data_IF_149354389091
#
_entry.id   IF_149354389091
#
_cell.length_a   1.000
_cell.length_b   1.000
_cell.length_c   1.000
_cell.angle_alpha   90.00
_cell.angle_beta   90.00
_cell.angle_gamma   90.00
#
_symmetry.space_group_name_H-M   'P 1'
#
loop_
_entity.id
_entity.type
_entity.pdbx_description
1 polymer ?
#
# COMPACT_ATOMS: atom_id res chain seq x y z
N UNK A 1 -15.84 1.30 1.65
CA UNK A 1 -14.82 1.46 2.46
C UNK A 1 -14.04 2.89 1.57
N UNK A 2 -13.54 4.12 2.08
CA UNK A 2 -13.25 4.65 1.30
C UNK A 2 -11.71 5.14 1.72
N UNK A 3 -10.45 4.91 0.59
CA UNK A 3 -9.44 5.18 0.80
C UNK A 3 -8.64 6.51 1.04
N UNK A 4 -8.06 6.65 1.83
CA UNK A 4 -7.95 7.74 2.26
C UNK A 4 -5.54 7.99 1.74
N UNK A 5 -4.83 8.68 1.87
CA UNK A 5 -3.59 9.39 1.06
C UNK A 5 -3.03 7.91 1.80
N UNK A 6 -3.06 7.74 2.89
CA UNK A 6 -2.57 6.32 3.66
C UNK A 6 -2.21 4.81 2.93
N UNK A 7 -3.57 5.06 2.35
CA UNK A 7 -4.20 3.58 2.24
C UNK A 7 -3.31 3.57 0.79
N UNK A 8 -3.42 4.94 0.01
CA UNK A 8 -3.09 4.71 -1.34
C UNK A 8 -1.37 4.84 -1.53
N UNK A 9 -0.41 4.90 -0.28
CA UNK A 9 0.57 5.23 -0.41
C UNK A 9 1.01 3.34 -0.09
N UNK A 10 -0.20 2.69 1.14
CA UNK A 10 0.28 1.47 0.74
C UNK A 10 0.15 0.59 -0.56
N UNK A 11 -0.58 0.71 -1.59
CA UNK A 11 -1.30 0.27 -2.77
C UNK A 11 -0.04 0.07 -3.69
N UNK A 12 0.35 1.69 -3.34
CA UNK A 12 1.49 2.36 -4.32
C UNK A 12 2.94 1.25 -4.17
N UNK A 13 3.09 1.56 -3.18
CA UNK A 13 4.60 0.83 -2.76
C UNK A 13 4.83 -0.97 -2.52
N UNK A 14 3.20 -1.39 -2.64
CA UNK A 14 2.76 -3.15 -3.10
C UNK A 14 3.49 -3.12 -4.47
N UNK A 15 2.85 -2.27 -5.54
CA UNK A 15 2.79 -2.02 -6.82
C UNK A 15 4.17 -1.66 -7.54
N UNK A 16 4.90 -0.93 -6.35
CA UNK A 16 5.80 -0.05 -7.15
C UNK A 16 7.70 -1.57 -7.08
N UNK A 17 7.44 -2.12 -5.54
CA UNK A 17 7.93 -2.83 -4.84
C UNK A 17 7.88 -4.41 -6.39
N UNK A 18 6.96 -4.97 -6.70
CA UNK A 18 6.80 -5.65 -7.26
C UNK A 18 7.35 -5.42 -8.63
N UNK A 19 6.75 -4.51 -9.28
CA UNK A 19 7.62 -3.97 -10.40
C UNK A 19 9.06 -3.70 -10.50
N UNK A 20 9.81 -3.37 -9.37
CA UNK A 20 11.02 -3.42 -9.64
C UNK A 20 11.91 -4.01 -9.08
N UNK A 21 11.37 -4.90 -8.42
CA UNK A 21 11.92 -6.54 -8.10
C UNK A 21 11.69 -7.83 -9.00
N UNK A 22 10.99 -7.63 -10.13
CA UNK A 22 11.30 -9.03 -10.98
C UNK A 22 9.95 -9.46 -10.19
N UNK A 23 8.95 -8.88 -10.72
CA UNK A 23 7.68 -9.38 -9.93
C UNK A 23 7.74 -10.23 -8.36
N UNK A 24 8.94 -10.29 -7.72
CA UNK A 24 8.72 -10.55 -5.99
C UNK A 24 7.82 -9.54 -5.18
N UNK A 25 7.45 -10.33 -4.43
CA UNK A 25 6.07 -9.50 -3.64
C UNK A 25 6.85 -9.26 -2.22
N UNK A 26 6.54 -7.89 -1.86
CA UNK A 26 6.80 -7.04 -0.76
C UNK A 26 6.72 -8.03 0.25
N UNK A 27 7.11 -8.21 1.72
CA UNK A 27 6.92 -8.84 2.76
C UNK A 27 6.66 -7.50 4.01
N UNK A 28 5.96 -8.15 4.81
CA UNK A 28 5.77 -7.51 5.94
C UNK A 28 6.14 -6.53 5.96
N UNK A 29 7.40 -7.07 6.51
CA UNK A 29 8.33 -6.14 7.38
C UNK A 29 9.16 -5.19 6.52
N UNK A 30 9.35 -5.21 4.65
CA UNK A 30 9.33 -4.10 3.86
C UNK A 30 9.01 -3.40 3.81
N UNK A 31 7.29 -4.00 3.65
CA UNK A 31 6.04 -3.14 3.74
C UNK A 31 6.08 -1.85 4.84
N UNK A 32 6.36 -2.57 5.77
CA UNK A 32 6.35 -1.28 7.49
C UNK A 32 7.18 -0.56 7.23
N UNK A 33 8.34 -1.06 6.87
CA UNK A 33 10.07 0.22 6.61
C UNK A 33 9.69 1.60 5.52
N UNK A 34 9.33 0.59 4.55
CA UNK A 34 9.13 1.29 3.34
C UNK A 34 7.79 2.55 3.62
N UNK A 35 6.90 2.18 4.19
CA UNK A 35 5.39 3.02 4.64
C UNK A 35 5.86 4.43 5.55
N UNK A 36 6.79 3.74 6.41
CA UNK A 36 6.99 4.82 7.32
C UNK A 36 8.02 5.50 6.89
N UNK A 37 9.11 5.36 6.22
CA UNK A 37 9.92 6.19 5.59
C UNK A 37 9.48 7.14 4.57
N UNK A 38 8.45 6.24 4.15
CA UNK A 38 7.57 7.25 2.53
C UNK A 38 7.22 8.56 3.37
N UNK A 39 5.89 8.22 4.42
CA UNK A 39 5.34 8.99 4.94
C UNK A 39 6.20 10.10 6.07
N UNK A 40 6.99 9.74 6.74
CA UNK A 40 8.22 10.70 7.88
C UNK A 40 8.20 12.10 7.03
N UNK A 41 8.91 12.19 5.98
CA UNK A 41 8.70 13.58 5.32
C UNK A 41 7.04 14.31 5.25
N UNK A 42 6.18 13.55 5.47
CA UNK A 42 4.71 14.37 5.29
C UNK A 42 4.52 15.33 6.47
N UNK A 43 4.66 14.43 7.39
CA UNK A 43 3.79 15.17 8.85
C UNK A 43 4.47 14.10 10.03
N UNK A 44 4.92 14.45 11.16
CA UNK A 44 5.48 13.76 12.31
C UNK A 44 4.15 13.27 12.92
N UNK A 45 3.19 14.20 13.47
CA UNK A 45 2.05 13.86 14.32
C UNK A 45 1.12 12.54 13.12
N UNK A 46 0.78 12.85 12.04
CA UNK A 46 0.22 11.58 11.31
C UNK A 46 0.63 10.66 10.74
N UNK A 47 1.74 10.49 11.42
CA UNK A 47 2.73 8.88 11.54
C UNK A 47 2.08 8.20 12.38
N UNK A 48 2.17 8.97 13.92
CA UNK A 48 1.52 8.04 14.72
C UNK A 48 0.25 7.80 14.61
N UNK A 49 -0.41 8.35 13.76
CA UNK A 49 -2.10 8.04 13.56
C UNK A 49 -2.33 6.86 12.59
N UNK A 50 -1.47 7.12 11.15
CA UNK A 50 -1.36 6.37 10.39
C UNK A 50 -2.09 4.99 10.43
N UNK A 51 -1.83 4.09 11.39
CA UNK A 51 -2.32 3.07 11.90
C UNK A 51 -2.38 1.45 10.91
N UNK A 52 -0.87 1.89 10.66
CA UNK A 52 -0.67 0.58 9.69
C UNK A 52 -0.82 -0.89 9.54
N UNK A 53 -1.18 -1.14 10.70
CA UNK A 53 -1.53 -2.61 10.53
C UNK A 53 -2.91 -2.86 10.42
N UNK A 54 -3.62 -1.51 11.17
CA UNK A 54 -5.03 -1.72 11.17
C UNK A 54 -5.21 -1.77 9.40
N UNK A 55 -5.00 -0.87 8.56
CA UNK A 55 -5.04 -0.33 7.35
C UNK A 55 -4.67 -1.51 6.03
N UNK A 56 -3.57 -2.16 6.81
CA UNK A 56 -3.60 -3.42 5.59
C UNK A 56 -4.75 -4.69 6.18
N UNK A 57 -4.86 -4.92 7.16
CA UNK A 57 -5.81 -5.68 8.00
C UNK A 57 -7.13 -5.39 7.06
N UNK A 58 -7.58 -4.07 7.38
CA UNK A 58 -8.91 -3.53 6.44
C UNK A 58 -8.50 -3.53 4.41
N UNK A 59 -7.67 -2.64 4.11
CA UNK A 59 -7.48 -3.38 2.47
C UNK A 59 -7.22 -4.91 2.07
N UNK A 60 -6.83 -5.66 2.72
CA UNK A 60 -6.91 -7.27 2.85
C UNK A 60 -8.51 -7.56 2.61
N UNK A 61 -9.00 -7.38 4.03
CA UNK A 61 -10.42 -7.48 3.67
C UNK A 61 -11.97 -7.09 2.91
N UNK A 62 -11.05 -5.58 2.44
CA UNK A 62 -12.45 -5.09 1.65
C UNK A 62 -11.87 -5.54 0.06
N UNK A 63 -10.53 -6.55 0.15
CA UNK A 63 -10.39 -7.26 -1.58
C UNK A 63 -9.40 -6.24 -1.85
N UNK A 64 -9.01 -5.48 -1.85
CA UNK A 64 -7.66 -4.73 -2.51
C UNK A 64 -6.68 -5.18 -2.19
N UNK A 65 -6.44 -5.84 -1.37
CA UNK A 65 -4.64 -6.54 -1.09
C UNK A 65 -4.53 -8.26 -1.02
N UNK A 66 -3.68 -9.13 -1.22
CA UNK A 66 -3.71 -10.18 -0.79
C UNK A 66 -2.27 -10.57 -0.51
N UNK A 67 -2.35 -11.16 0.65
CA UNK A 67 -1.14 -12.01 1.27
C UNK A 67 -1.25 -13.13 0.95
N UNK A 68 0.09 -13.52 -0.34
CA UNK A 68 0.08 -14.96 -0.44
C UNK A 68 0.94 -15.62 0.56
N UNK A 69 0.73 -16.41 1.04
CA UNK A 69 1.49 -16.65 2.07
C UNK A 69 3.07 -17.29 1.67
N UNK A 70 3.24 -16.75 2.73
CA UNK A 70 4.95 -16.90 3.08
C UNK A 70 5.88 -15.98 1.67
N UNK A 71 5.25 -15.72 0.68
CA UNK A 71 5.58 -14.44 -0.29
C UNK A 71 5.79 -13.30 -0.81
N UNK A 72 4.58 -12.93 0.26
CA UNK A 72 4.54 -11.54 0.36
C UNK A 72 2.83 -10.70 -0.26
N UNK A 73 2.87 -9.59 -0.35
CA UNK A 73 1.61 -9.07 -0.36
C UNK A 73 1.59 -8.33 -1.85
N UNK A 74 0.19 -8.22 -2.32
CA UNK A 74 0.08 -8.35 -4.18
C UNK A 74 -1.14 -7.24 -4.07
N UNK A 75 -1.29 -6.53 -5.37
CA UNK A 75 -2.38 -5.72 -5.20
C UNK A 75 -3.34 -7.13 -6.26
N UNK A 76 -4.97 -6.86 -6.00
CA UNK A 76 -5.72 -7.60 -6.69
C UNK A 76 -6.18 -6.87 -7.66
N UNK A 77 -6.91 -7.39 -8.55
CA UNK A 77 -7.56 -6.55 -10.06
C UNK A 77 -8.35 -4.97 -9.00
N UNK A 78 -8.80 -5.16 -8.62
CA UNK A 78 -9.59 -4.18 -7.53
C UNK A 78 -8.52 -2.79 -6.53
N UNK A 79 -7.25 -3.66 -6.28
CA UNK A 79 -6.47 -2.46 -5.77
C UNK A 79 -5.66 -1.81 -6.66
N UNK A 80 -5.68 -2.54 -7.92
CA UNK A 80 -4.33 -2.27 -9.51
C UNK A 80 -5.69 -1.02 -10.06
N UNK A 81 -7.03 -1.29 -9.59
CA UNK A 81 -8.01 -0.71 -10.43
C UNK A 81 -8.22 1.01 -9.54
N UNK A 82 -8.18 0.97 -8.20
CA UNK A 82 -7.86 1.84 -7.43
C UNK A 82 -6.54 2.73 -7.27
N UNK A 83 -5.19 1.79 -7.46
CA UNK A 83 -4.52 2.88 -7.38
C UNK A 83 -4.53 3.21 -8.92
N UNK A 84 -4.97 2.94 -10.10
CA UNK A 84 -5.03 3.47 -10.98
C UNK A 84 -5.59 4.51 -11.54
N UNK A 85 -6.89 4.68 -10.84
CA UNK A 85 -7.72 5.57 -10.32
C UNK A 85 -6.90 7.07 -10.11
N UNK A 86 -6.43 6.69 -8.95
CA UNK A 86 -5.32 7.68 -7.87
C UNK A 86 -4.69 8.49 -9.02
N UNK A 87 -4.22 7.76 -9.43
CA UNK A 87 -2.71 8.17 -10.31
C UNK A 87 -3.41 9.21 -11.85
N UNK A 88 -4.22 8.63 -12.44
CA UNK A 88 -5.36 9.53 -13.02
C UNK A 88 -5.72 11.22 -12.70
N UNK A 89 -6.10 11.15 -11.19
CA UNK A 89 -6.73 12.02 -10.68
C UNK A 89 -5.38 12.77 -10.71
N UNK A 90 -4.41 12.18 -10.05
CA UNK A 90 -3.37 13.33 -9.48
C UNK A 90 -2.06 13.73 -11.05
N UNK A 91 -2.33 12.98 -12.00
CA UNK A 91 -2.23 13.52 -13.53
C UNK A 91 -2.27 14.48 -14.48
N UNK A 92 -3.44 14.88 -13.83
CA UNK A 92 -4.66 15.82 -14.30
C UNK A 92 -3.77 17.55 -13.50
#
# INVERSE_FOLDING_TARGET
>A
MFLDKYDYVILDIIQTYKKNNKNELIKLSQLETAFWSRIEHDDAQSTRSAQLGERIANLYLEGYIMNKSNTGYRLTKKGKEELSFQEVEVGL
#
